data_IF_185301963938
#
_entry.id   IF_185301963938
#
_cell.length_a   1.000
_cell.length_b   1.000
_cell.length_c   1.000
_cell.angle_alpha   90.00
_cell.angle_beta   90.00
_cell.angle_gamma   90.00
#
_symmetry.space_group_name_H-M   'P 1'
#
loop_
_entity.id
_entity.type
_entity.pdbx_description
1 polymer ?
#
# COMPACT_ATOMS: atom_id res chain seq x y z
N UNK A 1 -3.69 -9.15 21.39
CA UNK A 1 -4.67 -8.41 21.70
C UNK A 1 -4.84 -7.00 22.15
N UNK A 2 -3.82 -6.93 23.53
CA UNK A 2 -3.99 -5.27 23.38
C UNK A 2 -3.43 -4.22 22.66
N UNK A 3 -3.27 -4.48 21.73
CA UNK A 3 -3.09 -3.48 20.73
C UNK A 3 -4.33 -3.78 19.46
N UNK A 4 -4.95 -4.36 19.04
CA UNK A 4 -6.34 -4.65 19.00
C UNK A 4 -7.22 -3.68 19.27
N UNK A 5 -7.47 -3.88 20.74
CA UNK A 5 -8.57 -2.95 21.65
C UNK A 5 -8.30 -1.63 21.99
N UNK A 6 -6.79 -1.57 21.91
CA UNK A 6 -6.80 0.51 21.32
C UNK A 6 -6.72 0.55 20.32
N UNK A 7 -6.53 0.03 19.28
CA UNK A 7 -6.90 0.79 18.16
C UNK A 7 -8.30 0.30 17.55
N UNK A 8 -9.07 -0.25 18.16
CA UNK A 8 -10.78 -0.39 18.28
C UNK A 8 -11.17 0.97 18.81
N UNK A 9 -10.84 1.32 20.27
CA UNK A 9 -10.70 2.24 20.93
C UNK A 9 -10.88 3.24 20.32
N UNK A 10 -9.56 3.70 19.67
CA UNK A 10 -9.54 4.72 18.87
C UNK A 10 -10.28 5.27 17.91
N UNK A 11 -10.44 4.23 16.97
CA UNK A 11 -11.48 3.97 16.03
C UNK A 11 -12.99 4.74 16.58
N UNK A 12 -13.36 4.30 17.55
CA UNK A 12 -14.44 4.88 18.15
C UNK A 12 -14.66 6.34 19.04
N UNK A 13 -13.48 6.43 18.93
CA UNK A 13 -12.83 8.14 19.23
C UNK A 13 -12.85 8.72 18.17
N UNK A 14 -12.52 8.49 17.05
CA UNK A 14 -12.80 9.13 15.58
C UNK A 14 -11.29 9.77 15.42
N UNK A 15 -10.15 9.28 16.43
CA UNK A 15 -8.68 9.89 15.75
C UNK A 15 -8.08 9.62 14.69
N UNK A 16 -8.36 7.88 14.65
CA UNK A 16 -8.17 8.15 13.20
C UNK A 16 -9.20 6.55 12.30
N UNK A 17 -9.02 7.00 10.88
CA UNK A 17 -9.83 6.31 10.00
C UNK A 17 -9.86 4.98 9.56
N UNK A 18 -8.73 4.69 9.35
CA UNK A 18 -8.28 3.56 8.93
C UNK A 18 -6.76 3.17 9.69
N UNK A 19 -6.83 1.81 10.27
CA UNK A 19 -5.48 1.28 10.87
C UNK A 19 -5.10 -0.04 9.84
N UNK A 20 -3.82 -0.38 10.61
CA UNK A 20 -3.04 -1.19 9.96
C UNK A 20 -2.73 -2.29 11.39
N UNK A 21 -3.09 -3.58 11.04
CA UNK A 21 -1.75 -4.53 11.94
C UNK A 21 -1.59 -5.74 11.59
N UNK A 22 -0.01 -5.97 11.56
CA UNK A 22 0.30 -7.29 11.15
C UNK A 22 0.43 -8.61 11.99
N UNK A 23 -0.07 -9.62 11.47
CA UNK A 23 -0.16 -10.75 12.32
C UNK A 23 -0.12 -11.86 11.75
N UNK A 24 -0.18 -13.08 12.20
CA UNK A 24 -0.18 -14.30 11.69
C UNK A 24 -1.37 -14.82 11.23
N UNK A 25 -1.80 -15.18 9.85
CA UNK A 25 -3.10 -15.84 9.42
C UNK A 25 -4.03 -16.28 10.70
N UNK A 26 -3.67 -16.81 11.46
CA UNK A 26 -4.22 -17.75 12.76
C UNK A 26 -4.84 -16.08 13.71
N UNK A 27 -3.96 -15.55 14.01
CA UNK A 27 -4.27 -14.30 14.13
C UNK A 27 -5.69 -13.41 14.16
N UNK A 28 -5.02 -13.21 12.76
CA UNK A 28 -5.93 -12.60 11.72
C UNK A 28 -7.43 -12.99 11.44
N UNK A 29 -7.73 -14.33 11.40
CA UNK A 29 -9.21 -15.27 11.93
C UNK A 29 -9.40 -14.44 13.02
N UNK A 30 -8.73 -14.30 14.25
CA UNK A 30 -9.53 -14.20 15.52
C UNK A 30 -9.63 -12.52 15.76
N UNK A 31 -9.00 -11.56 14.85
CA UNK A 31 -9.47 -10.23 14.58
C UNK A 31 -10.16 -9.78 13.92
N UNK A 32 -10.59 -10.78 12.66
CA UNK A 32 -12.08 -11.03 12.11
C UNK A 32 -13.11 -10.76 12.47
N UNK A 33 -12.95 -12.03 13.63
CA UNK A 33 -14.13 -11.95 14.41
C UNK A 33 -14.42 -11.29 15.09
N UNK A 34 -13.42 -10.60 15.89
CA UNK A 34 -13.88 -9.43 16.24
C UNK A 34 -14.51 -7.99 15.68
N UNK A 35 -13.51 -7.86 14.91
CA UNK A 35 -14.12 -6.71 14.03
C UNK A 35 -15.71 -7.13 13.20
N UNK A 36 -15.96 -8.13 12.89
CA UNK A 36 -17.24 -8.02 12.32
C UNK A 36 -18.37 -8.00 13.68
N UNK A 37 -17.99 -8.80 14.91
CA UNK A 37 -18.90 -8.26 16.02
C UNK A 37 -19.10 -7.13 16.50
N UNK A 38 -18.05 -6.12 16.51
CA UNK A 38 -18.11 -4.51 16.33
C UNK A 38 -18.61 -3.77 15.05
N UNK A 39 -18.96 -4.50 14.06
CA UNK A 39 -18.84 -4.31 12.50
C UNK A 39 -18.93 -2.95 12.23
N UNK A 40 -17.33 -3.24 12.45
CA UNK A 40 -15.95 -2.75 11.61
C UNK A 40 -15.70 -3.31 10.55
N UNK A 41 -15.74 -2.07 9.03
CA UNK A 41 -15.00 -2.86 7.96
C UNK A 41 -13.66 -3.19 7.96
N UNK A 42 -13.39 -4.00 6.92
CA UNK A 42 -12.04 -5.06 7.21
C UNK A 42 -11.51 -5.11 5.67
N UNK A 43 -10.43 -5.38 5.91
CA UNK A 43 -9.51 -5.99 4.42
C UNK A 43 -8.37 -6.70 4.86
N UNK A 44 -8.37 -7.98 4.93
CA UNK A 44 -7.21 -9.08 5.02
C UNK A 44 -6.37 -9.01 3.85
N UNK A 45 -4.95 -8.77 4.04
CA UNK A 45 -3.97 -8.21 2.66
C UNK A 45 -2.99 -9.64 3.24
N UNK A 46 -3.15 -11.08 2.09
CA UNK A 46 -2.01 -11.81 2.62
C UNK A 46 -0.63 -11.73 2.27
N UNK A 47 -0.02 -11.45 2.97
CA UNK A 47 1.81 -10.89 2.14
C UNK A 47 2.68 -12.19 1.99
N UNK A 48 2.70 -13.10 3.21
CA UNK A 48 3.43 -14.45 2.87
C UNK A 48 2.05 -15.45 3.79
N UNK A 49 2.85 -16.79 3.57
CA UNK A 49 1.86 -17.56 4.06
C UNK A 49 1.89 -17.58 5.90
N UNK A 50 2.82 -17.14 6.05
CA UNK A 50 3.35 -16.62 7.69
C UNK A 50 2.52 -15.58 8.52
N UNK A 51 2.54 -14.66 7.48
CA UNK A 51 2.05 -13.06 8.10
C UNK A 51 1.35 -12.68 6.95
N UNK A 52 0.07 -11.40 7.78
CA UNK A 52 -0.90 -11.12 6.62
C UNK A 52 -0.83 -9.79 7.12
N UNK A 53 -1.26 -8.55 6.81
CA UNK A 53 -1.60 -7.53 7.45
C UNK A 53 -3.58 -7.34 6.96
N UNK A 54 -4.02 -6.75 8.27
CA UNK A 54 -5.48 -6.60 8.00
C UNK A 54 -5.18 -4.94 8.12
N UNK A 55 -6.09 -4.33 7.37
CA UNK A 55 -6.39 -3.37 7.47
C UNK A 55 -8.17 -3.05 8.00
N UNK A 56 -8.58 -1.84 9.00
CA UNK A 56 -9.38 -2.03 9.30
C UNK A 56 -10.30 -0.67 9.46
N UNK A 57 -11.35 0.11 9.52
CA UNK A 57 -12.26 1.45 10.42
C UNK A 57 -12.87 1.33 9.31
N UNK A 58 -13.04 2.68 8.55
CA UNK A 58 -14.40 3.57 8.26
C UNK A 58 -14.45 2.88 6.55
N UNK A 59 -15.63 2.50 6.39
CA UNK A 59 -15.96 1.87 4.99
C UNK A 59 -15.06 2.40 3.95
N UNK A 60 -15.11 3.90 3.63
CA UNK A 60 -14.60 4.11 2.64
C UNK A 60 -13.38 4.23 2.41
N UNK A 61 -12.41 4.38 3.69
CA UNK A 61 -11.34 4.24 4.23
C UNK A 61 -10.74 2.75 3.48
N UNK A 62 -11.22 1.80 4.06
CA UNK A 62 -10.85 0.32 3.79
C UNK A 62 -11.42 -0.13 2.44
N UNK A 63 -12.46 0.94 1.94
CA UNK A 63 -12.67 0.31 0.41
C UNK A 63 -11.50 1.28 -0.40
N UNK A 64 -11.08 1.55 -0.24
CA UNK A 64 -9.90 3.02 -1.13
C UNK A 64 -8.21 1.72 -0.32
N UNK A 65 -8.44 2.06 0.71
CA UNK A 65 -6.90 0.70 1.04
C UNK A 65 -6.79 -0.57 0.23
N UNK A 66 -8.23 -1.25 0.05
CA UNK A 66 -8.17 -2.45 -0.85
C UNK A 66 -7.83 -2.18 -2.52
N UNK A 67 -8.61 -1.38 -2.80
CA UNK A 67 -8.18 -0.67 -4.61
C UNK A 67 -6.66 -0.38 -4.42
N UNK A 68 -6.12 0.25 -3.69
CA UNK A 68 -4.29 0.42 -3.77
C UNK A 68 -3.55 -0.82 -3.66
N UNK A 69 -4.22 -1.10 -1.95
CA UNK A 69 -3.13 -2.38 -1.88
C UNK A 69 -3.47 -3.73 -2.65
N UNK A 70 -2.94 -3.84 -3.89
CA UNK A 70 -3.51 -5.10 -4.90
C UNK A 70 -2.65 -6.19 -4.75
N UNK A 71 -0.93 -5.37 -4.46
CA UNK A 71 0.30 -6.39 -4.33
C UNK A 71 0.78 -6.27 -3.17
N UNK A 72 2.19 -6.82 -3.06
CA UNK A 72 3.44 -6.32 -1.91
C UNK A 72 2.89 -4.82 -1.66
N UNK A 73 3.11 -4.82 -0.34
CA UNK A 73 3.03 -3.40 -0.06
C UNK A 73 5.15 -2.43 -0.77
N UNK A 74 5.61 -3.15 -0.56
CA UNK A 74 7.10 -2.99 -1.22
C UNK A 74 6.80 -2.33 -2.52
N UNK A 75 5.81 -3.26 -3.45
CA UNK A 75 5.55 -2.68 -4.94
C UNK A 75 4.78 -1.28 -4.93
N UNK A 76 4.46 -1.31 -4.19
CA UNK A 76 3.24 0.19 -4.73
C UNK A 76 4.00 1.37 -5.77
N UNK A 77 3.45 2.43 -6.16
CA UNK A 77 4.09 3.51 -6.90
C UNK A 77 4.51 4.14 -5.40
N UNK A 78 5.09 5.13 -5.70
CA UNK A 78 5.53 6.74 -5.30
C UNK A 78 3.87 6.80 -5.11
N UNK A 79 3.08 6.82 -5.45
CA UNK A 79 1.46 7.47 -5.16
C UNK A 79 0.85 6.88 -5.01
N UNK A 80 0.70 5.33 -4.99
CA UNK A 80 0.13 4.62 -4.31
C UNK A 80 0.32 4.60 -2.66
N UNK A 81 1.93 4.92 -2.39
CA UNK A 81 2.29 4.76 -1.35
C UNK A 81 2.27 6.02 -0.41
N UNK A 82 2.24 7.15 -1.20
CA UNK A 82 1.68 8.50 -0.69
C UNK A 82 0.17 8.74 0.16
N UNK A 83 -0.96 7.95 -0.76
CA UNK A 83 -1.99 7.85 -0.73
C UNK A 83 -2.49 6.85 0.70
N UNK A 84 -1.12 5.97 0.61
CA UNK A 84 -1.81 4.63 1.75
C UNK A 84 -1.35 5.33 3.25
N UNK A 85 0.11 5.48 2.99
CA UNK A 85 0.60 6.68 4.41
C UNK A 85 -0.45 7.99 4.76
N UNK A 86 -1.30 8.63 3.88
CA UNK A 86 -2.18 9.47 4.28
C UNK A 86 -3.66 9.04 4.76
N UNK A 87 -3.93 7.53 4.11
CA UNK A 87 -5.02 7.47 4.59
C UNK A 87 -4.96 6.65 6.14
N UNK A 88 -3.64 6.33 6.18
CA UNK A 88 -2.71 5.72 8.16
C UNK A 88 -2.71 6.37 8.78
N UNK A 89 -2.68 8.48 8.21
CA UNK A 89 -2.36 9.27 9.05
C UNK A 89 -1.28 9.25 9.76
N UNK A 90 -0.66 9.44 8.69
CA UNK A 90 1.23 9.86 8.54
C UNK A 90 0.90 10.89 8.57
N UNK A 91 2.17 11.61 8.65
CA UNK A 91 2.54 13.63 8.54
C UNK A 91 2.70 13.75 7.23
N UNK A 92 2.00 14.78 6.85
CA UNK A 92 1.59 15.60 5.58
C UNK A 92 3.45 15.70 4.86
N UNK A 93 4.17 16.28 5.71
CA UNK A 93 5.41 17.06 5.08
C UNK A 93 6.39 15.45 4.68
N UNK A 94 6.26 14.68 5.85
CA UNK A 94 7.03 13.13 5.53
C UNK A 94 6.39 12.65 4.83
N UNK A 95 5.02 12.82 4.32
CA UNK A 95 4.52 11.78 3.15
C UNK A 95 5.11 12.48 1.90
N UNK A 96 5.15 13.58 1.54
CA UNK A 96 5.97 14.84 0.49
C UNK A 96 7.36 14.41 0.27
N UNK A 97 8.22 14.20 1.62
CA UNK A 97 9.82 14.48 1.46
C UNK A 97 10.00 13.18 1.00
N UNK A 98 9.14 11.85 1.53
CA UNK A 98 9.49 10.42 0.89
C UNK A 98 8.66 10.31 -0.49
N UNK A 99 7.74 10.52 -0.86
CA UNK A 99 7.20 10.85 -1.91
C UNK A 99 8.27 11.37 -2.76
N UNK A 100 8.64 12.29 -2.79
CA UNK A 100 10.25 13.07 -3.80
C UNK A 100 11.16 12.34 -4.24
N UNK A 101 11.65 11.69 -2.53
CA UNK A 101 12.94 10.65 -2.66
C UNK A 101 12.39 9.26 -3.32
N UNK A 102 11.73 9.16 -3.29
CA UNK A 102 11.09 7.66 -4.33
C UNK A 102 10.66 7.84 -5.56
N UNK A 103 10.25 9.03 -6.31
CA UNK A 103 10.09 9.55 -7.56
C UNK A 103 11.46 10.03 -8.48
N UNK A 104 12.20 10.02 -7.62
CA UNK A 104 13.60 10.81 -8.04
C UNK A 104 14.65 9.75 -8.22
N UNK A 105 14.85 8.59 -7.59
CA UNK A 105 15.06 7.32 -7.24
C UNK A 105 14.34 6.40 -8.87
N UNK A 106 13.33 6.82 -9.07
CA UNK A 106 12.56 6.13 -10.13
C UNK A 106 12.70 6.78 -11.45
N UNK A 107 13.11 8.09 -11.64
CA UNK A 107 13.44 9.17 -12.62
C UNK A 107 15.28 8.61 -12.68
N UNK A 108 15.71 7.81 -12.02
CA UNK A 108 16.87 7.84 -12.41
C UNK A 108 17.62 6.56 -12.86
N UNK A 109 16.29 5.77 -13.37
CA UNK A 109 16.54 4.55 -14.41
C UNK A 109 16.28 5.25 -15.55
N UNK A 110 17.27 5.67 -16.68
CA UNK A 110 17.34 5.80 -17.85
C UNK A 110 16.17 4.87 -18.58
N UNK A 111 15.43 5.16 -19.78
CA UNK A 111 14.79 4.26 -20.22
C UNK A 111 15.89 3.49 -21.22
N UNK A 112 15.66 2.29 -21.33
CA UNK A 112 16.26 1.18 -22.48
C UNK A 112 16.42 1.81 -23.68
N UNK A 113 17.22 2.26 -24.62
CA UNK A 113 17.58 2.72 -25.60
C UNK A 113 16.72 2.04 -26.50
N UNK A 114 15.28 2.70 -27.24
CA UNK A 114 15.13 2.15 -28.31
C UNK A 114 16.34 1.91 -29.63
N UNK A 115 16.69 0.34 -29.66
CA UNK A 115 17.53 -0.12 -30.68
C UNK A 115 16.79 0.73 -31.76
N UNK A 116 17.47 1.80 -32.64
CA UNK A 116 17.28 2.41 -33.52
C UNK A 116 18.45 1.14 -34.57
N UNK A 117 17.92 -0.06 -35.09
CA UNK A 117 18.01 -0.40 -36.08
C UNK A 117 18.38 0.15 -37.06
N UNK A 118 19.30 1.28 -37.55
CA UNK A 118 19.81 1.79 -38.99
C UNK A 118 19.77 0.79 -39.84
N UNK A 119 18.87 0.16 -40.43
CA UNK A 119 19.16 -0.82 -41.71
C UNK A 119 19.79 0.29 -42.76
N UNK A 120 21.26 0.58 -42.92
CA UNK A 120 21.59 1.40 -44.60
C UNK A 120 21.68 0.46 -45.54
N UNK A 121 20.72 0.66 -46.34
CA UNK A 121 21.12 0.12 -47.64
C UNK A 121 22.36 0.13 -48.29
N UNK A 122 22.40 -1.03 -48.70
CA UNK A 122 23.82 -1.12 -49.44
C UNK A 122 23.29 -0.01 -50.90
N UNK A 123 24.34 0.96 -51.02
CA UNK A 123 24.62 2.07 -52.26
C UNK A 123 25.04 0.69 -53.69
N UNK A 124 24.27 0.86 -54.28
CA UNK A 124 24.18 -0.04 -55.94
C UNK A 124 25.75 0.70 -56.45
N UNK A 125 26.30 0.74 -57.31
CA UNK A 125 26.49 1.18 -58.69
C UNK A 125 28.48 1.76 -58.33
N UNK A 126 29.06 1.60 -59.21
CA UNK A 126 29.21 0.83 -60.97
C UNK A 126 30.81 0.48 -60.96
#
# INVERSE_FOLDING_TARGET
MRLLLNQIYEFRKGVRSLFMLTATGCEIAQIRLRLDREGIDHFPHFVSPTKANIFFGRGPWVETAKRIVTGPLNQLSPEEDFILGTLLGYDGEGQCRRYLTRRNRHDDCPPVSERRTDWQGASAGV
#
